data_IF_451980472251
#
_entry.id   IF_451980472251
#
_cell.length_a   1.000
_cell.length_b   1.000
_cell.length_c   1.000
_cell.angle_alpha   90.00
_cell.angle_beta   90.00
_cell.angle_gamma   90.00
#
_symmetry.space_group_name_H-M   'P 1'
#
loop_
_entity.id
_entity.type
_entity.pdbx_description
1 polymer ?
#
# COMPACT_ATOMS: atom_id res chain seq x y z
N UNK A 1 -14.52 -31.89 0.15
CA UNK A 1 -13.60 -31.53 1.27
C UNK A 1 -12.46 -30.43 0.86
N UNK A 2 -12.63 -29.43 1.68
CA UNK A 2 -11.94 -28.05 1.19
C UNK A 2 -10.13 -28.35 2.06
N UNK A 3 -9.49 -28.71 1.32
CA UNK A 3 -8.28 -28.73 1.17
C UNK A 3 -7.76 -27.95 2.26
N UNK A 4 -7.32 -27.61 3.41
CA UNK A 4 -7.16 -26.53 3.99
C UNK A 4 -5.44 -26.14 3.96
N UNK A 5 -4.86 -26.40 2.44
CA UNK A 5 -3.97 -25.90 2.04
C UNK A 5 -3.27 -25.07 1.61
N UNK A 6 -2.12 -24.42 1.26
CA UNK A 6 -1.89 -23.34 0.81
C UNK A 6 -2.74 -22.42 -0.38
N UNK A 7 -2.75 -21.00 -0.85
CA UNK A 7 -3.92 -20.92 -1.54
C UNK A 7 -2.80 -21.05 -2.66
N UNK A 8 -3.83 -21.26 -4.06
CA UNK A 8 -3.18 -21.35 -5.36
C UNK A 8 -3.02 -20.41 -5.47
N UNK A 9 -1.53 -20.44 -6.52
CA UNK A 9 -0.93 -19.40 -7.03
C UNK A 9 -1.60 -18.87 -7.90
N UNK A 10 -1.34 -17.03 -8.10
CA UNK A 10 -0.05 -16.06 -7.80
C UNK A 10 -0.72 -16.12 -6.33
N UNK A 11 -1.81 -16.49 -5.45
CA UNK A 11 -2.14 -15.75 -3.96
C UNK A 11 -1.56 -15.78 -3.19
N UNK A 12 -0.61 -17.55 -3.45
CA UNK A 12 0.37 -17.63 -1.94
C UNK A 12 1.72 -16.32 -1.84
N UNK A 13 1.87 -15.61 -3.37
CA UNK A 13 2.91 -14.76 -3.10
C UNK A 13 2.48 -13.14 -2.65
N UNK A 14 0.97 -13.14 -2.87
CA UNK A 14 0.61 -11.91 -2.33
C UNK A 14 0.35 -12.04 -1.08
N UNK A 15 0.05 -13.02 -0.16
CA UNK A 15 -0.65 -13.09 1.01
C UNK A 15 0.65 -13.28 1.73
N UNK A 16 1.49 -13.98 1.44
CA UNK A 16 3.07 -14.03 1.97
C UNK A 16 3.72 -12.20 2.44
N UNK A 17 3.87 -11.68 1.15
CA UNK A 17 3.88 -10.38 0.93
C UNK A 17 2.82 -9.39 2.07
N UNK A 18 1.95 -9.33 2.16
CA UNK A 18 0.88 -8.87 3.33
C UNK A 18 1.43 -9.35 4.47
N UNK A 19 1.76 -10.94 4.76
CA UNK A 19 1.99 -11.01 6.14
C UNK A 19 3.43 -10.25 6.59
N UNK A 20 4.77 -10.28 5.86
CA UNK A 20 5.62 -9.81 5.52
C UNK A 20 5.52 -8.41 6.85
N UNK A 21 4.20 -7.48 6.18
CA UNK A 21 3.68 -6.49 7.18
C UNK A 21 3.97 -6.04 8.65
N UNK A 22 3.29 -7.49 9.34
CA UNK A 22 4.07 -7.48 10.89
C UNK A 22 5.39 -7.57 10.80
N UNK A 23 6.39 -7.88 10.10
CA UNK A 23 7.29 -7.54 10.38
C UNK A 23 8.85 -6.72 9.64
N UNK A 24 7.27 -5.36 9.35
CA UNK A 24 8.27 -4.32 8.55
C UNK A 24 9.94 -3.59 9.41
N UNK A 25 10.71 -3.95 8.76
CA UNK A 25 11.75 -3.46 9.32
C UNK A 25 12.08 -2.19 9.71
N UNK A 26 11.43 -1.11 8.80
CA UNK A 26 11.05 0.06 8.51
C UNK A 26 9.51 0.52 8.46
N UNK A 27 8.46 1.35 9.35
CA UNK A 27 7.62 2.17 9.18
C UNK A 27 8.07 3.43 8.70
N UNK A 28 7.27 3.90 7.51
CA UNK A 28 7.80 5.00 7.09
C UNK A 28 6.77 6.39 7.40
N UNK A 29 5.48 5.94 7.47
CA UNK A 29 4.21 6.79 7.67
C UNK A 29 3.24 5.61 8.51
N UNK A 30 3.02 6.74 9.62
CA UNK A 30 1.00 6.18 10.00
C UNK A 30 0.61 7.51 9.86
N UNK A 31 -0.95 7.02 9.35
CA UNK A 31 -1.96 7.74 8.82
C UNK A 31 -3.15 7.63 9.48
N UNK A 32 -3.26 8.55 10.02
CA UNK A 32 -5.14 8.14 10.44
C UNK A 32 -6.23 8.77 9.79
N UNK A 33 -6.95 7.75 9.45
CA UNK A 33 -8.21 8.17 8.36
C UNK A 33 -9.67 8.21 8.82
N UNK A 34 -10.29 8.73 8.64
CA UNK A 34 -11.87 8.72 9.14
C UNK A 34 -12.69 7.73 8.01
N UNK A 35 -13.32 6.23 8.53
CA UNK A 35 -14.26 6.30 7.40
C UNK A 35 -15.19 7.26 7.27
N UNK A 36 -16.16 8.03 6.40
CA UNK A 36 -17.01 8.71 6.33
C UNK A 36 -18.23 7.69 5.69
N UNK A 37 -18.04 6.31 5.19
CA UNK A 37 -19.10 5.86 4.35
C UNK A 37 -19.56 4.86 4.98
N UNK A 38 -21.16 5.23 5.13
CA UNK A 38 -21.69 3.92 6.31
C UNK A 38 -21.68 2.57 5.47
N UNK A 39 -21.18 2.14 4.42
CA UNK A 39 -21.23 0.87 3.87
C UNK A 39 -20.17 0.01 3.84
N UNK A 40 -19.88 -1.16 4.01
CA UNK A 40 -19.00 -2.14 4.11
C UNK A 40 -18.32 -2.12 2.68
N UNK A 41 -18.14 -1.31 1.78
CA UNK A 41 -17.76 -0.73 0.48
C UNK A 41 -16.21 -1.33 0.63
N UNK A 42 -16.05 -2.09 -0.86
CA UNK A 42 -14.67 -2.08 -0.49
C UNK A 42 -13.75 -1.23 -1.00
N UNK A 43 -14.51 -0.63 -2.05
CA UNK A 43 -13.86 0.53 -2.45
C UNK A 43 -13.22 1.51 -1.30
N UNK A 44 -14.06 1.71 -0.69
CA UNK A 44 -13.58 2.62 0.09
C UNK A 44 -12.47 2.94 1.17
N UNK A 45 -12.16 1.41 1.56
CA UNK A 45 -10.76 0.32 2.13
C UNK A 45 -10.09 0.85 0.85
N UNK A 46 -9.50 0.96 -0.41
CA UNK A 46 -9.00 0.95 -2.06
C UNK A 46 -8.90 2.77 -2.06
N UNK A 47 -9.83 3.39 -1.95
CA UNK A 47 -9.32 5.10 -1.29
C UNK A 47 -8.69 5.66 -0.22
N UNK A 48 -9.23 4.92 0.70
CA UNK A 48 -8.44 5.12 2.22
C UNK A 48 -6.75 5.14 1.59
N UNK A 49 -6.17 3.66 1.38
CA UNK A 49 -5.38 2.90 1.11
C UNK A 49 -4.31 4.14 0.26
N UNK A 50 -4.89 4.19 -1.07
CA UNK A 50 -4.55 5.97 -1.75
C UNK A 50 -4.03 6.94 -1.13
N UNK A 51 -5.04 7.19 -0.73
CA UNK A 51 -4.79 8.67 0.51
C UNK A 51 -3.70 8.35 1.77
N UNK A 52 -3.51 7.01 1.85
CA UNK A 52 -2.44 6.74 2.97
C UNK A 52 -1.06 6.94 2.59
N UNK A 53 -1.39 6.63 1.08
CA UNK A 53 0.06 6.52 -0.12
C UNK A 53 0.49 7.77 -0.22
N UNK A 54 -0.97 8.76 -1.04
CA UNK A 54 -0.40 10.36 -1.00
C UNK A 54 0.06 10.84 -0.16
N UNK A 55 -0.04 10.61 1.27
CA UNK A 55 0.23 11.32 2.50
C UNK A 55 1.91 10.84 2.78
N UNK A 56 1.78 9.82 3.02
CA UNK A 56 3.34 9.08 2.85
C UNK A 56 4.64 10.07 1.80
N UNK A 57 4.22 10.26 0.78
CA UNK A 57 4.89 11.01 -0.75
C UNK A 57 4.71 12.32 -0.11
N UNK A 58 3.80 12.95 0.24
CA UNK A 58 3.86 14.08 0.52
C UNK A 58 4.69 14.62 1.72
N UNK A 59 4.59 13.83 2.89
CA UNK A 59 5.17 13.51 3.58
C UNK A 59 6.78 13.65 3.32
N UNK A 60 7.49 13.01 2.86
CA UNK A 60 9.10 12.86 2.03
C UNK A 60 9.15 13.72 1.18
N UNK A 61 8.13 14.71 -0.04
CA UNK A 61 7.72 16.05 -0.41
C UNK A 61 8.19 15.17 -1.94
N UNK A 62 7.62 13.71 -2.08
CA UNK A 62 7.83 13.41 -3.22
C UNK A 62 6.74 13.73 -3.99
N UNK A 63 6.59 14.05 -5.74
CA UNK A 63 5.27 14.42 -6.30
C UNK A 63 5.47 13.17 -6.78
N UNK A 64 3.75 12.47 -7.29
CA UNK A 64 3.48 11.16 -7.70
C UNK A 64 3.86 11.27 -9.14
N UNK A 65 3.25 12.64 -9.72
CA UNK A 65 3.40 12.87 -10.79
C UNK A 65 4.31 14.41 -10.85
N UNK A 66 5.52 14.05 -11.17
CA UNK A 66 6.58 15.02 -11.03
C UNK A 66 6.51 15.69 -12.34
N UNK A 67 6.84 17.22 -12.05
CA UNK A 67 6.90 18.37 -13.27
C UNK A 67 7.97 17.70 -14.53
N UNK A 68 8.68 16.72 -14.24
CA UNK A 68 9.62 16.18 -15.32
C UNK A 68 8.86 15.00 -16.42
N UNK A 69 8.08 14.92 -16.07
CA UNK A 69 6.88 13.92 -16.67
C UNK A 69 7.16 12.75 -15.82
N UNK A 70 8.31 12.14 -14.85
CA UNK A 70 8.42 11.11 -14.40
C UNK A 70 7.62 10.63 -13.32
N UNK A 71 6.93 9.94 -13.04
CA UNK A 71 5.56 9.51 -12.10
C UNK A 71 5.42 8.07 -11.41
N UNK A 72 5.07 8.02 -11.05
CA UNK A 72 4.34 6.02 -10.31
C UNK A 72 3.58 6.48 -10.66
N UNK A 73 3.73 4.65 -11.47
CA UNK A 73 2.19 4.04 -11.86
C UNK A 73 1.93 2.49 -10.85
N UNK A 74 0.81 2.80 -10.52
CA UNK A 74 0.17 1.70 -9.31
C UNK A 74 0.18 -0.10 -10.69
N UNK A 75 0.85 -0.80 -10.43
CA UNK A 75 0.27 -2.13 -11.13
C UNK A 75 -0.29 -2.95 -10.60
N UNK A 76 0.02 -2.85 -9.24
CA UNK A 76 -1.55 -3.80 -8.77
C UNK A 76 -2.13 -3.73 -7.62
N UNK A 77 -3.39 -4.03 -6.98
CA UNK A 77 -3.37 -4.46 -5.76
C UNK A 77 -3.69 -5.52 -5.07
N UNK A 78 -3.17 -5.94 -4.12
CA UNK A 78 -3.65 -7.19 -2.84
C UNK A 78 -4.55 -6.71 -2.03
N UNK A 79 -5.30 -7.19 -1.37
CA UNK A 79 -5.96 -6.86 0.10
C UNK A 79 -6.53 -7.83 0.58
N UNK A 80 -6.17 -7.85 1.93
CA UNK A 80 -6.57 -9.38 2.42
C UNK A 80 -7.65 -8.39 3.62
N UNK A 81 -8.70 -8.49 3.97
CA UNK A 81 -9.69 -8.29 4.46
C UNK A 81 -9.70 -9.20 6.13
N UNK A 82 -9.78 -8.64 7.19
CA UNK A 82 -9.42 -8.88 8.85
C UNK A 82 -10.71 -9.24 9.33
N UNK A 83 -11.17 -7.68 9.38
CA UNK A 83 -12.58 -7.27 10.26
C UNK A 83 -13.21 -6.59 9.75
N UNK A 84 -14.54 -6.79 10.14
CA UNK A 84 -15.49 -5.63 9.32
C UNK A 84 -14.82 -3.98 9.90
N UNK A 85 -15.04 -3.63 9.36
CA UNK A 85 -15.49 -1.57 9.62
C UNK A 85 -16.30 -1.05 9.47
N UNK A 86 -16.79 -0.70 10.28
CA UNK A 86 -17.96 0.45 10.62
C UNK A 86 -18.00 1.40 10.89
N UNK A 87 -18.45 2.55 10.60
CA UNK A 87 -18.73 3.74 10.32
C UNK A 87 -19.57 4.26 11.82
N UNK A 88 -19.14 5.60 12.78
CA UNK A 88 -17.81 6.27 11.84
C UNK A 88 -16.64 5.46 13.00
N UNK A 89 -15.27 4.84 12.00
CA UNK A 89 -14.15 4.54 12.57
C UNK A 89 -12.76 5.65 12.25
N UNK A 90 -12.15 5.45 12.99
CA UNK A 90 -10.89 6.09 12.76
C UNK A 90 -9.57 4.59 12.40
N UNK A 91 -9.06 4.72 11.19
CA UNK A 91 -8.44 3.56 11.15
C UNK A 91 -7.01 4.45 10.91
N UNK A 92 -6.12 3.50 11.29
CA UNK A 92 -4.71 3.16 11.67
C UNK A 92 -3.83 3.01 10.68
N UNK A 93 -3.13 3.86 9.72
CA UNK A 93 -2.35 3.17 8.13
C UNK A 93 -0.84 2.90 8.31
N UNK A 94 -0.81 2.03 8.46
CA UNK A 94 1.32 1.82 9.00
C UNK A 94 1.52 1.35 7.87
N UNK A 95 2.57 1.67 6.67
CA UNK A 95 2.54 1.84 5.46
C UNK A 95 4.32 1.63 5.41
N UNK A 96 4.42 1.18 4.60
CA UNK A 96 6.22 0.74 4.23
C UNK A 96 6.72 0.51 3.01
N UNK A 97 7.88 0.29 2.79
CA UNK A 97 7.77 -0.09 1.22
C UNK A 97 8.94 -1.58 1.13
N UNK A 98 8.47 -2.30 0.45
CA UNK A 98 9.19 -3.61 0.55
C UNK A 98 9.47 -3.80 -1.12
N UNK A 99 10.57 -4.89 -1.34
CA UNK A 99 10.72 -5.80 -2.30
C UNK A 99 11.24 -4.65 -3.83
N UNK A 100 12.10 -3.67 -3.71
CA UNK A 100 12.36 -2.94 -4.41
C UNK A 100 13.64 -4.00 -5.12
N UNK A 101 12.88 -3.30 -6.61
CA UNK A 101 13.89 -3.69 -8.24
C UNK A 101 14.37 -2.58 -8.40
N UNK A 102 14.79 -2.95 -9.93
CA UNK A 102 15.23 -1.73 -10.94
C UNK A 102 14.45 -0.97 -10.95
N UNK A 103 12.93 -0.73 -10.86
CA UNK A 103 11.76 -0.09 -11.56
C UNK A 103 11.01 0.42 -10.50
N UNK A 104 10.66 -0.41 -9.45
CA UNK A 104 10.25 -0.11 -8.19
C UNK A 104 9.82 -0.93 -7.18
N UNK A 105 8.61 -1.16 -6.77
CA UNK A 105 8.80 -1.91 -5.58
C UNK A 105 7.25 -2.13 -5.28
N UNK A 106 6.92 -2.55 -4.03
CA UNK A 106 5.73 -2.66 -3.00
C UNK A 106 5.44 -1.51 -2.07
N UNK A 107 4.35 -0.68 -2.51
CA UNK A 107 3.90 -0.12 -1.20
C UNK A 107 3.10 -1.40 -0.09
N UNK A 108 3.36 -1.36 1.41
CA UNK A 108 2.76 -2.52 2.21
C UNK A 108 2.43 -2.01 3.41
N UNK A 109 1.06 -2.12 3.58
CA UNK A 109 0.04 -1.44 4.31
C UNK A 109 -0.61 -2.59 5.53
N UNK A 110 -0.41 -2.10 6.91
CA UNK A 110 -1.31 -2.22 7.89
C UNK A 110 -2.39 -1.73 8.42
N UNK A 111 -3.83 -1.89 8.48
CA UNK A 111 -4.64 -1.29 8.84
C UNK A 111 -5.02 -1.58 9.81
N UNK A 112 -5.37 -0.87 10.82
CA UNK A 112 -5.55 -1.45 12.22
C UNK A 112 -7.16 -0.26 12.75
N UNK A 113 -8.00 -0.62 13.77
CA UNK A 113 -8.81 0.03 14.04
C UNK A 113 -8.36 0.49 15.31
N UNK A 114 -8.62 1.88 15.53
CA UNK A 114 -7.88 3.29 16.56
C UNK A 114 -8.45 2.74 17.75
N UNK A 115 -9.63 2.55 17.93
CA UNK A 115 -10.16 2.21 19.21
C UNK A 115 -10.11 0.97 19.90
N UNK A 116 -9.53 -0.15 19.46
CA UNK A 116 -9.25 -1.39 19.75
C UNK A 116 -7.89 -2.27 19.37
N UNK A 117 -7.57 -1.08 18.54
CA UNK A 117 -5.93 -1.74 17.75
C UNK A 117 -6.16 -3.20 16.95
N UNK A 118 -7.63 -3.49 16.63
CA UNK A 118 -8.15 -4.88 16.03
C UNK A 118 -7.56 -4.91 14.16
N UNK A 119 -6.90 -5.72 14.08
CA UNK A 119 -6.55 -5.62 12.43
C UNK A 119 -7.50 -5.63 11.50
N UNK A 120 -7.81 -4.63 11.12
CA UNK A 120 -8.97 -4.29 9.52
C UNK A 120 -8.41 -4.90 8.53
N UNK A 121 -7.38 -4.70 7.74
CA UNK A 121 -6.65 -5.22 6.62
C UNK A 121 -5.22 -5.27 6.21
N UNK A 122 -5.33 -5.92 5.43
CA UNK A 122 -3.25 -6.11 5.26
C UNK A 122 -3.51 -5.91 3.92
N UNK A 123 -2.63 -4.93 3.26
CA UNK A 123 -2.98 -4.88 1.30
C UNK A 123 -1.38 -4.25 1.31
N UNK A 124 -1.24 -4.78 -0.24
CA UNK A 124 0.19 -4.41 -0.98
C UNK A 124 -0.31 -3.47 -2.29
N UNK A 125 0.44 -2.30 -2.61
CA UNK A 125 0.20 -1.70 -3.92
C UNK A 125 1.55 -1.86 -4.97
N UNK A 126 1.49 -2.80 -5.70
CA UNK A 126 3.17 -2.89 -6.91
C UNK A 126 2.80 -1.52 -7.27
N UNK A 127 4.19 -0.98 -7.43
CA UNK A 127 4.36 0.39 -8.60
C UNK A 127 5.82 0.20 -9.27
N UNK A 128 5.69 1.00 -10.14
CA UNK A 128 7.03 1.49 -11.05
C UNK A 128 7.05 2.91 -11.04
N UNK A 129 8.19 2.86 -11.60
CA UNK A 129 8.10 4.82 -12.06
C UNK A 129 8.22 4.72 -13.47
N UNK A 130 7.41 5.58 -14.06
CA UNK A 130 6.79 5.45 -15.60
C UNK A 130 7.19 7.38 -16.21
N UNK A 131 7.88 6.94 -17.22
CA UNK A 131 8.02 8.34 -17.92
C UNK A 131 6.74 8.15 -18.80
N UNK A 132 5.76 9.63 -18.09
CA UNK A 132 4.60 9.99 -19.21
C UNK A 132 4.57 10.81 -20.32
N UNK A 133 6.02 11.14 -20.36
CA UNK A 133 6.11 11.44 -22.07
C UNK A 133 6.59 10.45 -22.94
N UNK A 134 7.71 9.99 -22.47
CA UNK A 134 8.48 8.54 -23.27
C UNK A 134 7.37 7.34 -23.36
N UNK A 135 6.51 7.70 -22.43
CA UNK A 135 5.38 6.26 -22.52
C UNK A 135 5.84 4.94 -22.31
N UNK A 136 6.92 5.36 -21.16
CA UNK A 136 7.86 3.66 -20.65
C UNK A 136 7.79 3.69 -19.12
N UNK A 137 8.31 2.69 -19.15
CA UNK A 137 8.25 2.25 -17.58
C UNK A 137 10.48 2.53 -17.45
N UNK A 138 10.55 3.23 -16.30
CA UNK A 138 11.89 3.57 -16.03
C UNK A 138 12.56 3.35 -14.76
N UNK A 139 13.86 3.56 -14.48
CA UNK A 139 14.19 2.87 -13.42
C UNK A 139 14.11 3.74 -12.55
N UNK A 140 13.94 3.20 -11.15
CA UNK A 140 13.77 4.69 -9.70
C UNK A 140 14.88 5.26 -10.37
N UNK A 141 14.76 6.32 -9.37
CA UNK A 141 15.68 7.37 -8.79
C UNK A 141 16.36 7.60 -7.91
N UNK A 142 18.09 7.53 -8.01
CA UNK A 142 18.42 7.27 -6.98
C UNK A 142 18.27 7.83 -5.50
N UNK A 143 17.63 9.09 -5.82
CA UNK A 143 17.36 9.96 -4.65
C UNK A 143 16.09 9.20 -3.50
N UNK A 144 14.70 8.52 -4.82
CA UNK A 144 14.40 7.72 -4.20
C UNK A 144 14.72 6.61 -3.47
N UNK A 145 15.61 5.76 -3.83
CA UNK A 145 16.89 4.42 -3.41
C UNK A 145 17.21 4.85 -2.15
N UNK A 146 17.73 6.03 -2.48
CA UNK A 146 18.34 6.36 -0.96
C UNK A 146 17.31 7.35 0.18
N UNK A 147 16.32 7.20 -0.22
CA UNK A 147 15.29 7.84 0.86
C UNK A 147 14.57 6.85 1.42
N UNK A 148 14.16 5.43 0.43
CA UNK A 148 13.38 4.08 0.84
C UNK A 148 14.26 3.20 1.58
N UNK A 149 15.11 2.73 0.50
CA UNK A 149 15.92 1.63 0.42
C UNK A 149 16.86 1.55 1.55
#
# INVERSE_FOLDING_TARGET
>A
MLETGKPPEPYSSILENCRKLSSINRLLKRSYLDKWVANHRNDALISMLSEARVQLLSHYKIDEVGHSGLGILVTDLATVYQAEIYYPETLVFDVGITDFNRYGGDFVFRVTRERDDAAVAQAKYGFVFFDFGEKLVTPIPDSFRLTFA
#
